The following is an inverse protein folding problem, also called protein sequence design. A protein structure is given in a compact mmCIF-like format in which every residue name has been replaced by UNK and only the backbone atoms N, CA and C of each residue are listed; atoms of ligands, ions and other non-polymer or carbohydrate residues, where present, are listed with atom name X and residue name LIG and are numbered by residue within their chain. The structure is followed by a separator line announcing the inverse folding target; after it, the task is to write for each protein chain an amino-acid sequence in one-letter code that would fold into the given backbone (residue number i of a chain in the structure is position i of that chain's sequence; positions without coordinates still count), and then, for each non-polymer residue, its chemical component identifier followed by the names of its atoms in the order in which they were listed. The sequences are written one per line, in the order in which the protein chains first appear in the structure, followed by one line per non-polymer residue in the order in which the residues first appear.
data_IF_935021658937
#
_entry.id   IF_935021658937
#
_cell.length_a   1.000
_cell.length_b   1.000
_cell.length_c   1.000
_cell.angle_alpha   90.00
_cell.angle_beta   90.00
_cell.angle_gamma   90.00
#
_symmetry.space_group_name_H-M   'P 1'
#
loop_
_entity.id
_entity.type
_entity.pdbx_description
1 polymer ?
#
# COMPACT_ATOMS: atom_id res chain seq x y z
N UNK A 1 28.37 16.51 -21.93
CA UNK A 1 29.65 16.05 -22.03
C UNK A 1 30.37 16.71 -21.87
N UNK A 2 30.63 17.73 -21.80
CA UNK A 2 32.09 18.47 -21.50
C UNK A 2 31.77 18.91 -19.67
N UNK A 3 30.35 18.75 -19.10
CA UNK A 3 30.11 19.19 -17.83
C UNK A 3 30.47 17.57 -16.78
N UNK A 4 30.97 16.34 -17.73
CA UNK A 4 30.92 15.42 -17.07
C UNK A 4 32.24 14.86 -16.71
N UNK A 5 33.20 15.46 -17.60
CA UNK A 5 34.65 15.46 -17.60
C UNK A 5 35.28 16.57 -16.84
N UNK A 6 34.42 17.28 -16.23
CA UNK A 6 35.05 18.01 -15.04
C UNK A 6 34.91 17.32 -13.61
N UNK A 7 33.39 16.62 -13.01
CA UNK A 7 33.87 15.65 -11.97
C UNK A 7 34.33 14.85 -12.16
N UNK A 8 35.47 13.83 -13.18
CA UNK A 8 35.92 12.78 -12.82
C UNK A 8 37.56 13.07 -11.85
N UNK A 9 37.47 14.67 -12.86
CA UNK A 9 38.79 15.03 -12.05
C UNK A 9 39.16 15.83 -10.94
N UNK A 10 37.75 16.16 -10.51
CA UNK A 10 37.81 16.41 -8.99
C UNK A 10 37.56 15.37 -8.05
N UNK A 11 37.41 14.47 -8.04
CA UNK A 11 37.07 13.13 -7.12
C UNK A 11 38.56 12.56 -7.07
N UNK A 12 39.78 13.29 -7.68
CA UNK A 12 41.31 12.11 -7.66
C UNK A 12 42.19 13.44 -6.38
N UNK A 13 41.48 13.82 -5.63
CA UNK A 13 42.51 15.02 -5.30
C UNK A 13 42.91 15.05 -3.43
N UNK A 14 43.81 14.48 -2.50
CA UNK A 14 43.53 14.58 -1.29
C UNK A 14 43.22 15.69 -0.58
N UNK A 15 42.56 15.72 0.34
CA UNK A 15 41.73 16.57 0.93
C UNK A 15 42.80 17.52 1.99
N UNK A 16 42.16 18.98 1.28
CA UNK A 16 42.45 19.61 2.19
C UNK A 16 41.72 20.63 2.93
N UNK A 17 41.43 21.77 4.10
CA UNK A 17 40.48 22.52 4.07
C UNK A 17 39.71 23.21 3.06
N UNK A 18 40.68 23.78 2.02
CA UNK A 18 39.68 24.41 1.10
C UNK A 18 38.72 23.80 0.17
N UNK A 19 38.85 22.39 0.29
CA UNK A 19 37.98 21.64 -0.31
C UNK A 19 36.47 21.17 -0.25
N UNK A 20 35.70 22.00 1.00
CA UNK A 20 34.83 21.81 1.75
C UNK A 20 33.91 23.20 0.93
N UNK A 21 34.96 24.42 1.05
CA UNK A 21 33.79 25.94 0.18
C UNK A 21 33.66 25.55 -1.39
N UNK A 22 34.79 24.83 -2.38
CA UNK A 22 34.77 24.34 -3.21
C UNK A 22 33.64 23.80 -3.70
N UNK A 23 33.27 22.54 -3.04
CA UNK A 23 32.78 21.56 -3.27
C UNK A 23 30.96 22.04 -2.75
N UNK A 24 31.41 23.08 -2.03
CA UNK A 24 29.57 23.53 -1.98
C UNK A 24 29.28 24.62 -2.67
N UNK A 25 30.12 25.02 -3.70
CA UNK A 25 29.60 25.82 -4.62
C UNK A 25 29.66 24.92 -5.83
N UNK A 26 30.61 24.18 -6.37
CA UNK A 26 30.06 22.97 -7.31
C UNK A 26 28.92 22.25 -6.93
N UNK A 27 28.42 21.99 -5.91
CA UNK A 27 27.20 21.33 -5.24
C UNK A 27 25.75 22.66 -5.19
N UNK A 28 25.84 23.63 -5.27
CA UNK A 28 24.98 24.59 -5.41
C UNK A 28 24.58 24.93 -6.84
N UNK A 29 25.76 24.64 -8.06
CA UNK A 29 25.88 25.20 -9.27
C UNK A 29 25.39 23.62 -10.56
N UNK A 30 25.94 22.74 -9.79
CA UNK A 30 25.01 21.32 -9.64
C UNK A 30 23.31 21.29 -9.83
N UNK A 31 22.80 21.70 -8.38
CA UNK A 31 21.88 22.26 -8.01
C UNK A 31 21.32 23.21 -9.33
N UNK A 32 21.73 24.18 -9.55
CA UNK A 32 21.16 25.15 -10.55
C UNK A 32 21.32 24.98 -11.88
N UNK A 33 22.25 23.75 -12.24
CA UNK A 33 22.12 23.37 -13.67
C UNK A 33 21.06 22.20 -13.99
N UNK A 34 20.84 21.46 -12.69
CA UNK A 34 20.24 20.65 -12.30
C UNK A 34 18.45 21.24 -12.49
N UNK A 35 18.48 22.40 -11.85
CA UNK A 35 16.99 23.16 -12.01
C UNK A 35 16.81 23.47 -13.36
N UNK A 36 18.20 24.36 -13.84
CA UNK A 36 18.01 24.68 -15.12
C UNK A 36 17.50 23.74 -16.27
N UNK A 37 18.03 22.28 -16.24
CA UNK A 37 17.23 20.71 -17.08
C UNK A 37 15.88 20.71 -16.51
N UNK A 38 15.69 20.87 -15.60
CA UNK A 38 14.16 20.43 -14.66
C UNK A 38 13.69 21.65 -15.19
N UNK A 39 13.54 23.50 -15.83
CA UNK A 39 12.61 24.03 -16.09
C UNK A 39 12.84 24.20 -17.89
N UNK A 40 13.94 23.27 -18.53
CA UNK A 40 14.27 23.50 -19.76
C UNK A 40 13.19 21.98 -20.31
N UNK A 41 12.08 21.63 -19.55
CA UNK A 41 10.58 20.54 -20.01
C UNK A 41 9.89 21.84 -20.62
N UNK A 42 9.19 21.16 -21.37
CA UNK A 42 8.26 21.94 -22.78
C UNK A 42 7.60 23.14 -22.28
N UNK A 43 7.87 24.79 -22.39
CA UNK A 43 6.86 25.69 -22.41
C UNK A 43 5.69 25.24 -21.91
N UNK A 44 4.85 25.42 -20.89
CA UNK A 44 3.96 25.08 -20.21
C UNK A 44 2.84 25.38 -21.22
N UNK A 45 1.55 24.91 -21.57
CA UNK A 45 0.42 24.71 -23.02
C UNK A 45 -0.36 24.98 -21.99
N UNK A 46 -1.33 25.39 -22.44
CA UNK A 46 -3.06 25.33 -22.17
C UNK A 46 -3.17 24.79 -23.00
N UNK A 47 -4.85 23.71 -22.75
CA UNK A 47 -5.68 23.04 -23.49
C UNK A 47 -6.34 24.24 -24.00
N UNK A 48 -5.85 24.08 -25.41
CA UNK A 48 -6.73 24.67 -26.24
C UNK A 48 -7.24 23.88 -27.59
N UNK A 49 -8.39 24.12 -27.83
CA UNK A 49 -8.98 23.41 -28.88
C UNK A 49 -8.40 22.37 -29.89
N UNK A 50 -7.19 23.01 -30.21
CA UNK A 50 -6.38 21.70 -31.26
C UNK A 50 -5.86 20.98 -30.32
N UNK A 51 -5.21 21.15 -29.15
CA UNK A 51 -5.09 20.18 -28.59
C UNK A 51 -5.73 19.22 -27.46
N UNK A 52 -6.47 19.76 -27.48
CA UNK A 52 -7.86 19.22 -26.49
C UNK A 52 -8.62 17.77 -28.22
N UNK A 53 -8.70 18.80 -29.29
CA UNK A 53 -8.97 17.69 -30.27
C UNK A 53 -8.28 16.45 -30.48
N UNK A 54 -6.95 16.73 -30.16
CA UNK A 54 -5.88 15.63 -30.58
C UNK A 54 -5.64 15.00 -29.47
N UNK A 55 -5.87 15.35 -28.21
CA UNK A 55 -5.95 14.47 -26.89
C UNK A 55 -7.47 13.90 -26.72
N UNK A 56 -8.08 13.65 -27.86
CA UNK A 56 -9.59 12.90 -27.79
C UNK A 56 -9.45 11.35 -28.61
N UNK A 57 -9.53 10.67 -27.89
CA UNK A 57 -9.33 8.86 -28.11
C UNK A 57 -10.63 8.92 -28.89
N UNK A 58 -10.80 8.80 -29.80
CA UNK A 58 -11.19 8.35 -31.12
C UNK A 58 -11.65 7.14 -31.42
N UNK A 59 -13.01 6.73 -30.03
CA UNK A 59 -13.01 5.45 -30.07
C UNK A 59 -14.06 4.86 -30.86
N UNK A 60 -14.63 5.60 -31.42
CA UNK A 60 -15.47 5.05 -32.78
C UNK A 60 -15.08 5.61 -34.15
N UNK A 61 -14.83 5.09 -35.56
CA UNK A 61 -15.03 5.21 -36.26
C UNK A 61 -16.00 5.48 -36.87
N UNK A 62 -16.35 6.54 -37.89
CA UNK A 62 -18.19 6.47 -38.46
C UNK A 62 -18.66 5.45 -39.42
N UNK A 63 -18.73 5.00 -38.91
CA UNK A 63 -20.18 4.07 -40.16
C UNK A 63 -21.67 5.30 -39.85
N UNK A 64 -21.48 6.25 -40.66
CA UNK A 64 -22.62 6.85 -40.77
C UNK A 64 -23.24 7.70 -39.28
N UNK A 65 -23.42 9.24 -40.07
CA UNK A 65 -23.91 10.32 -39.59
C UNK A 65 -23.98 10.80 -38.02
N UNK A 66 -23.65 11.99 -37.90
CA UNK A 66 -23.97 12.98 -36.75
C UNK A 66 -23.87 12.83 -35.18
N UNK A 67 -23.50 13.97 -35.00
CA UNK A 67 -22.33 14.47 -33.83
C UNK A 67 -21.76 13.17 -32.78
N UNK A 68 -20.25 13.39 -33.07
CA UNK A 68 -19.81 12.72 -31.93
C UNK A 68 -19.53 13.08 -30.42
N UNK A 69 -20.00 12.21 -29.82
CA UNK A 69 -20.33 12.42 -28.30
C UNK A 69 -18.65 12.06 -27.71
N UNK A 70 -17.98 12.44 -27.61
CA UNK A 70 -16.44 12.29 -27.35
C UNK A 70 -16.51 12.09 -25.40
N UNK A 71 -16.50 10.84 -25.22
CA UNK A 71 -16.11 10.04 -24.01
C UNK A 71 -15.56 9.88 -23.28
N UNK A 72 -14.42 9.81 -24.27
CA UNK A 72 -13.08 9.90 -22.97
C UNK A 72 -12.09 10.56 -23.85
N UNK A 73 -11.04 11.11 -23.31
CA UNK A 73 -9.73 12.32 -23.37
C UNK A 73 -8.69 12.05 -22.65
N UNK A 74 -7.62 11.61 -23.85
CA UNK A 74 -6.23 11.53 -23.33
C UNK A 74 -5.53 12.81 -23.15
N UNK A 75 -5.29 13.51 -22.23
CA UNK A 75 -4.44 14.61 -22.68
C UNK A 75 -3.12 14.50 -21.36
N UNK A 76 -3.01 13.63 -21.40
CA UNK A 76 -1.72 13.09 -20.38
C UNK A 76 -0.68 13.49 -20.95
N UNK A 77 0.54 13.90 -20.11
CA UNK A 77 2.07 14.39 -20.65
C UNK A 77 2.18 15.54 -21.24
N UNK A 78 1.09 16.51 -21.39
CA UNK A 78 1.17 17.60 -22.52
C UNK A 78 1.18 18.90 -22.02
N UNK A 79 2.08 18.49 -20.29
CA UNK A 79 2.81 19.82 -20.20
C UNK A 79 1.99 21.06 -19.81
N UNK A 80 0.61 20.91 -19.62
CA UNK A 80 -1.09 21.47 -19.66
C UNK A 80 -0.99 22.17 -17.91
N UNK A 81 -0.86 23.36 -18.20
CA UNK A 81 -1.27 24.49 -17.04
C UNK A 81 -2.46 24.93 -17.19
N UNK A 82 -3.51 25.23 -17.42
CA UNK A 82 -4.95 25.78 -18.04
C UNK A 82 -5.96 24.46 -18.79
N UNK A 83 -6.95 24.23 -18.22
CA UNK A 83 -8.00 23.17 -18.87
C UNK A 83 -9.23 24.43 -19.55
N UNK A 84 -8.97 25.46 -20.09
CA UNK A 84 -10.02 26.28 -20.67
C UNK A 84 -11.14 25.43 -21.73
N UNK A 85 -10.33 24.11 -23.09
CA UNK A 85 -11.27 24.06 -23.68
C UNK A 85 -12.24 22.68 -23.23
N UNK A 86 -11.98 22.40 -21.67
CA UNK A 86 -12.88 21.30 -21.71
C UNK A 86 -14.63 22.03 -21.59
N UNK A 87 -15.29 23.10 -21.17
CA UNK A 87 -15.90 23.30 -21.29
C UNK A 87 -16.73 22.52 -22.77
N UNK A 88 -16.51 22.22 -23.70
CA UNK A 88 -17.09 22.04 -25.15
C UNK A 88 -17.16 20.88 -25.56
N UNK A 89 -16.37 20.22 -23.96
CA UNK A 89 -16.77 18.33 -24.49
C UNK A 89 -17.90 17.82 -23.16
N UNK A 90 -19.16 18.57 -22.87
CA UNK A 90 -19.63 18.25 -22.04
C UNK A 90 -20.12 16.68 -21.72
N UNK A 91 -19.94 15.80 -22.59
CA UNK A 91 -20.66 14.65 -22.95
C UNK A 91 -18.99 13.42 -22.13
N UNK A 92 -18.11 14.27 -21.82
CA UNK A 92 -16.72 13.51 -21.47
C UNK A 92 -17.42 12.51 -19.99
N UNK A 93 -16.68 11.37 -20.43
CA UNK A 93 -17.32 9.90 -19.05
C UNK A 93 -15.72 9.52 -18.34
N UNK A 94 -15.04 9.59 -19.09
CA UNK A 94 -13.28 9.56 -18.96
C UNK A 94 -12.03 10.45 -19.21
N UNK A 95 -11.57 11.59 -18.72
CA UNK A 95 -10.14 11.99 -18.49
C UNK A 95 -9.78 11.89 -18.01
N UNK A 96 -7.96 11.77 -18.63
CA UNK A 96 -7.15 11.45 -18.17
C UNK A 96 -6.31 12.84 -17.90
N UNK A 97 -5.60 13.49 -17.39
CA UNK A 97 -4.95 15.01 -17.48
C UNK A 97 -3.39 14.69 -16.56
N UNK A 98 -3.46 13.31 -16.32
CA UNK A 98 -1.89 13.02 -15.92
C UNK A 98 -0.45 13.46 -16.37
N UNK A 99 0.35 13.61 -15.10
CA UNK A 99 1.69 14.09 -16.03
C UNK A 99 1.86 15.74 -16.57
N UNK A 100 0.85 16.27 -16.15
CA UNK A 100 0.46 17.58 -16.41
C UNK A 100 1.54 18.48 -15.72
N UNK A 101 1.24 20.05 -15.14
CA UNK A 101 1.69 21.18 -14.55
C UNK A 101 0.25 21.78 -13.82
N UNK A 102 -0.54 21.04 -13.86
CA UNK A 102 -1.71 21.86 -13.60
C UNK A 102 -2.08 22.35 -11.73
N UNK A 103 -2.05 23.20 -11.68
CA UNK A 103 -2.45 23.80 -9.97
C UNK A 103 -4.29 23.74 -9.99
N UNK A 104 -4.71 23.52 -10.59
CA UNK A 104 -6.74 24.06 -9.90
C UNK A 104 -6.98 22.91 -11.10
N UNK A 105 -7.93 21.90 -10.81
CA UNK A 105 -9.02 21.43 -11.46
C UNK A 105 -10.75 21.83 -11.60
N UNK A 106 -10.54 23.00 -11.18
CA UNK A 106 -11.87 23.40 -11.34
C UNK A 106 -12.82 23.95 -12.75
N UNK A 107 -12.18 23.77 -13.56
CA UNK A 107 -12.68 23.55 -15.20
C UNK A 107 -13.03 22.21 -15.35
N UNK A 108 -13.12 21.06 -14.33
CA UNK A 108 -13.67 19.80 -14.71
C UNK A 108 -15.51 20.25 -14.16
N UNK A 109 -15.79 21.42 -13.67
CA UNK A 109 -17.18 21.19 -13.60
C UNK A 109 -18.61 21.59 -14.22
N UNK A 110 -17.63 21.72 -15.91
CA UNK A 110 -18.44 21.24 -16.87
C UNK A 110 -18.99 20.10 -17.38
N UNK A 111 -18.27 19.20 -16.36
CA UNK A 111 -18.07 17.79 -17.08
C UNK A 111 -19.31 16.92 -16.41
N UNK A 112 -20.49 17.15 -16.02
CA UNK A 112 -21.68 16.47 -15.23
C UNK A 112 -21.39 14.41 -15.31
N UNK A 113 -21.36 14.85 -16.51
CA UNK A 113 -21.16 12.80 -16.87
C UNK A 113 -19.71 12.00 -16.71
N UNK A 114 -18.72 12.88 -15.83
CA UNK A 114 -17.68 12.03 -15.44
C UNK A 114 -17.82 11.36 -14.89
N UNK A 115 -17.23 9.84 -15.42
CA UNK A 115 -17.38 8.98 -14.14
C UNK A 115 -15.96 8.48 -14.01
N UNK A 116 -14.61 9.12 -14.71
CA UNK A 116 -13.31 8.37 -14.09
C UNK A 116 -12.52 9.60 -14.77
N UNK A 117 -11.68 10.30 -13.53
CA UNK A 117 -10.42 11.76 -13.46
C UNK A 117 -9.78 11.04 -13.06
N UNK A 118 -8.30 10.96 -14.04
CA UNK A 118 -7.04 11.38 -13.54
C UNK A 118 -6.55 12.14 -13.63
N UNK A 119 -5.93 12.77 -12.67
CA UNK A 119 -4.75 13.89 -12.01
C UNK A 119 -3.43 13.75 -11.80
N UNK A 120 -3.15 12.63 -11.77
CA UNK A 120 -2.30 11.70 -11.20
C UNK A 120 -0.68 12.65 -11.56
N UNK A 121 0.14 13.09 -11.09
CA UNK A 121 1.64 13.93 -11.17
C UNK A 121 1.22 14.98 -11.55
N UNK A 122 0.49 16.21 -10.90
CA UNK A 122 0.31 17.74 -11.34
C UNK A 122 0.79 18.11 -10.18
N UNK A 123 0.51 19.53 -9.95
CA UNK A 123 0.99 20.48 -8.98
C UNK A 123 -0.40 21.28 -8.40
N UNK A 124 -1.17 20.05 -8.04
CA UNK A 124 -2.09 20.27 -7.35
C UNK A 124 -2.03 20.44 -5.71
N UNK A 125 -2.77 21.85 -5.07
CA UNK A 125 -2.59 21.50 -3.58
C UNK A 125 -3.82 21.30 -2.81
N UNK A 126 -5.10 21.60 -3.38
CA UNK A 126 -6.08 21.16 -2.94
C UNK A 126 -6.88 20.42 -4.18
N UNK A 127 -7.84 19.50 -3.71
CA UNK A 127 -8.83 18.76 -4.90
C UNK A 127 -10.32 20.22 -4.88
N UNK A 128 -9.32 20.50 -5.73
CA UNK A 128 -10.81 21.79 -6.24
C UNK A 128 -11.96 21.57 -6.90
N UNK A 129 -12.19 19.95 -6.73
CA UNK A 129 -13.34 19.66 -7.88
C UNK A 129 -14.80 20.23 -6.96
N UNK A 130 -15.41 20.80 -8.25
CA UNK A 130 -16.86 21.24 -8.26
C UNK A 130 -17.62 20.16 -7.93
N UNK A 131 -18.91 20.29 -8.40
CA UNK A 131 -20.13 18.79 -7.93
C UNK A 131 -19.92 18.10 -9.15
N UNK A 132 -19.88 16.98 -8.68
CA UNK A 132 -18.81 15.53 -9.63
C UNK A 132 -20.32 14.39 -9.27
N UNK A 133 -21.70 14.73 -9.55
CA UNK A 133 -22.00 13.92 -8.50
C UNK A 133 -22.33 12.45 -9.52
N UNK A 134 -21.40 12.15 -10.86
CA UNK A 134 -21.04 11.00 -11.58
C UNK A 134 -19.85 10.44 -11.47
N UNK A 135 -19.32 10.90 -10.46
CA UNK A 135 -18.02 10.58 -10.55
C UNK A 135 -17.42 9.41 -9.46
N UNK A 136 -17.17 8.77 -10.65
CA UNK A 136 -17.07 6.89 -9.53
C UNK A 136 -15.42 6.89 -9.19
N UNK A 137 -14.34 7.27 -9.78
CA UNK A 137 -13.00 6.82 -9.74
C UNK A 137 -12.40 8.30 -9.71
N UNK A 138 -11.50 8.90 -9.16
CA UNK A 138 -10.41 9.81 -8.75
C UNK A 138 -9.01 9.25 -8.45
N UNK A 139 -8.16 9.47 -9.43
CA UNK A 139 -6.72 9.60 -9.25
C UNK A 139 -6.28 11.17 -9.13
N UNK A 140 -5.57 11.23 -7.88
CA UNK A 140 -5.01 12.40 -7.38
C UNK A 140 -3.36 12.28 -7.27
N UNK A 141 -3.03 11.02 -7.02
CA UNK A 141 -1.56 10.65 -6.56
C UNK A 141 -0.69 11.74 -7.09
N UNK A 142 0.55 11.61 -6.31
CA UNK A 142 1.86 12.07 -6.71
C UNK A 142 1.36 13.63 -7.03
N UNK A 143 0.97 14.20 -6.46
CA UNK A 143 0.49 15.85 -6.13
C UNK A 143 1.36 16.76 -5.01
N UNK A 144 0.60 18.09 -5.05
CA UNK A 144 1.07 18.20 -3.51
C UNK A 144 -0.43 18.52 -2.55
N UNK A 145 -0.96 17.80 -2.67
CA UNK A 145 -2.34 18.06 -2.22
C UNK A 145 -2.42 18.45 -0.79
N UNK A 146 -3.12 19.16 0.30
CA UNK A 146 -3.07 19.40 1.38
C UNK A 146 -4.34 18.70 1.94
N UNK A 147 -5.31 19.39 1.92
CA UNK A 147 -6.54 19.12 2.14
C UNK A 147 -7.97 18.51 1.18
N UNK A 148 -8.57 18.08 1.54
CA UNK A 148 -9.80 17.35 0.48
C UNK A 148 -11.12 17.59 0.88
N UNK A 149 -10.90 19.09 1.14
CA UNK A 149 -12.35 20.10 1.92
C UNK A 149 -13.32 19.58 0.85
N UNK A 150 -14.28 19.15 1.45
CA UNK A 150 -15.90 19.18 0.75
C UNK A 150 -16.14 18.37 -0.14
N UNK A 151 -14.68 17.62 -0.35
CA UNK A 151 -14.77 16.31 -1.70
C UNK A 151 -16.02 15.21 -1.33
N UNK A 152 -16.31 14.95 -0.07
CA UNK A 152 -17.64 14.17 0.13
C UNK A 152 -18.94 14.48 -0.35
N UNK A 153 -18.87 15.73 -0.45
CA UNK A 153 -20.44 16.83 -0.58
C UNK A 153 -19.90 16.33 -2.47
N UNK A 154 -19.62 16.71 -2.92
CA UNK A 154 -19.07 17.09 -3.95
C UNK A 154 -19.50 16.38 -4.98
N UNK A 155 -18.59 14.86 -4.49
CA UNK A 155 -18.86 13.59 -5.58
C UNK A 155 -18.80 12.21 -4.55
N UNK A 156 -20.63 12.42 -4.16
CA UNK A 156 -20.73 11.37 -2.78
C UNK A 156 -20.92 9.72 -3.58
N UNK A 157 -21.07 9.50 -4.95
CA UNK A 157 -21.06 8.66 -5.85
C UNK A 157 -19.43 7.96 -6.17
N UNK A 158 -18.71 8.77 -5.27
CA UNK A 158 -17.02 8.26 -5.13
C UNK A 158 -16.50 6.62 -4.63
N UNK A 159 -16.11 5.67 -5.59
CA UNK A 159 -16.37 4.40 -4.92
C UNK A 159 -14.53 4.27 -5.26
N UNK A 160 -13.94 4.79 -5.98
CA UNK A 160 -12.34 4.45 -5.45
C UNK A 160 -11.78 6.19 -5.69
N UNK A 161 -10.55 6.03 -4.96
CA UNK A 161 -10.29 7.34 -4.34
C UNK A 161 -8.70 7.30 -4.02
N UNK A 162 -7.74 7.88 -5.36
CA UNK A 162 -6.52 7.46 -4.62
C UNK A 162 -5.60 8.64 -4.62
N UNK A 163 -4.94 9.09 -3.42
CA UNK A 163 -4.05 10.22 -2.97
C UNK A 163 -3.03 10.02 -2.90
N UNK A 164 -1.80 8.73 -2.96
CA UNK A 164 -0.65 8.72 -2.99
C UNK A 164 0.09 9.66 -2.94
N UNK A 165 1.18 9.56 -2.40
CA UNK A 165 2.31 10.78 -2.45
C UNK A 165 1.70 12.08 -2.39
N UNK A 166 0.91 12.73 -1.44
CA UNK A 166 0.75 14.01 -1.28
C UNK A 166 1.31 14.35 0.04
N UNK A 167 0.44 15.50 0.38
CA UNK A 167 0.90 16.37 2.25
C UNK A 167 0.20 16.24 2.81
N UNK A 168 -1.35 15.29 3.09
CA UNK A 168 -2.06 15.21 3.41
C UNK A 168 -1.91 15.48 5.24
N UNK A 169 -2.67 15.64 5.99
CA UNK A 169 -2.46 15.49 7.37
C UNK A 169 -3.88 15.33 8.14
N UNK A 170 -4.86 14.98 7.20
CA UNK A 170 -6.12 14.82 8.05
C UNK A 170 -6.93 14.47 6.65
N UNK A 171 -7.70 13.78 6.36
CA UNK A 171 -8.45 13.21 5.60
C UNK A 171 -10.50 14.09 6.01
N UNK A 172 -10.27 14.83 6.76
CA UNK A 172 -11.38 15.76 7.03
C UNK A 172 -11.50 16.54 5.70
N UNK A 173 -12.83 15.91 5.47
CA UNK A 173 -13.49 16.42 3.69
C UNK A 173 -14.11 14.99 3.04
N UNK A 174 -13.73 13.58 3.48
CA UNK A 174 -14.02 12.66 3.42
C UNK A 174 -15.54 12.12 3.51
N UNK A 175 -16.00 13.32 4.50
CA UNK A 175 -17.43 12.55 5.27
C UNK A 175 -18.76 13.18 3.99
N UNK A 176 -19.60 11.69 3.86
CA UNK A 176 -20.54 11.70 2.89
C UNK A 176 -19.94 10.61 1.79
N UNK A 177 -18.82 10.27 1.84
CA UNK A 177 -18.41 9.12 0.29
C UNK A 177 -18.51 7.78 0.72
N UNK A 178 -20.22 7.31 1.12
CA UNK A 178 -20.67 6.40 1.63
C UNK A 178 -20.88 5.14 0.59
N UNK A 179 -20.21 5.89 -0.61
CA UNK A 179 -20.06 4.76 -1.72
C UNK A 179 -18.58 3.77 -2.25
N UNK A 180 -17.73 4.83 -1.30
CA UNK A 180 -16.68 4.12 -1.35
C UNK A 180 -16.00 3.04 -1.08
N UNK A 181 -15.37 1.93 -1.95
CA UNK A 181 -14.65 0.99 -1.63
C UNK A 181 -13.12 0.66 -1.46
N UNK A 182 -12.58 1.80 -2.11
CA UNK A 182 -11.31 1.75 -2.54
C UNK A 182 -10.75 3.15 -2.06
N UNK A 183 -8.92 2.96 -1.10
CA UNK A 183 -9.28 4.21 -0.72
C UNK A 183 -7.66 3.78 -0.66
N UNK A 184 -6.61 4.51 -1.53
CA UNK A 184 -5.10 4.72 -1.08
C UNK A 184 -4.76 6.00 -0.86
N UNK A 185 -4.14 6.18 0.50
CA UNK A 185 -3.63 7.77 0.81
C UNK A 185 -2.30 7.11 1.63
N UNK A 186 -1.57 6.12 0.80
CA UNK A 186 -0.07 5.95 1.39
C UNK A 186 0.80 7.45 1.01
N UNK A 187 2.10 7.24 1.38
CA UNK A 187 3.00 8.47 1.41
C UNK A 187 2.44 9.55 1.65
N UNK A 188 1.72 9.91 3.26
CA UNK A 188 1.00 10.91 3.21
C UNK A 188 2.02 11.90 4.68
N UNK A 189 1.03 12.37 5.21
CA UNK A 189 1.71 12.54 6.92
C UNK A 189 0.35 12.31 7.98
N UNK A 190 -0.45 11.68 7.63
CA UNK A 190 -1.62 11.54 8.50
C UNK A 190 -0.72 11.03 9.83
N UNK A 191 -1.90 11.87 10.58
CA UNK A 191 -1.18 11.09 12.45
C UNK A 191 -2.43 10.70 12.30
N UNK A 192 -3.90 10.77 12.15
CA UNK A 192 -4.68 10.50 12.64
C UNK A 192 -6.01 9.94 11.55
N UNK A 193 -6.71 8.74 11.57
CA UNK A 193 -8.02 8.26 10.66
C UNK A 193 -9.48 7.91 11.09
N UNK A 194 -9.52 8.51 12.57
CA UNK A 194 -10.52 7.97 13.33
C UNK A 194 -12.02 8.47 12.65
N UNK A 195 -11.76 9.39 11.29
CA UNK A 195 -13.60 9.44 10.83
C UNK A 195 -13.69 9.00 9.46
N UNK A 196 -13.04 7.57 9.25
CA UNK A 196 -12.82 7.06 7.90
C UNK A 196 -13.72 6.17 8.73
N UNK A 197 -14.19 5.35 9.54
CA UNK A 197 -15.65 4.85 10.35
C UNK A 197 -16.84 5.41 10.08
N UNK A 198 -16.63 7.09 9.72
CA UNK A 198 -17.98 7.43 9.38
C UNK A 198 -18.14 8.15 8.15
N UNK A 199 -17.41 8.23 7.58
CA UNK A 199 -17.14 8.86 6.09
C UNK A 199 -17.07 7.84 5.00
N UNK A 200 -16.49 6.74 5.23
CA UNK A 200 -16.47 5.30 4.36
C UNK A 200 -17.27 3.99 4.85
N UNK A 201 -18.38 3.95 5.56
CA UNK A 201 -18.95 2.79 6.20
C UNK A 201 -19.29 1.37 4.84
N UNK A 202 -18.45 1.62 3.54
CA UNK A 202 -18.59 0.44 3.08
C UNK A 202 -16.96 0.32 2.46
N UNK A 203 -16.31 0.38 2.82
CA UNK A 203 -14.60 0.43 2.83
C UNK A 203 -14.41 -0.81 2.96
N UNK A 204 -13.93 -1.14 1.25
CA UNK A 204 -13.22 -2.75 0.93
C UNK A 204 -12.09 -2.69 1.18
N UNK A 205 -10.91 -1.44 0.59
CA UNK A 205 -9.93 -1.95 0.29
C UNK A 205 -8.78 -0.73 1.05
N UNK A 206 -8.06 -0.33 2.31
CA UNK A 206 -7.36 0.48 2.52
C UNK A 206 -5.96 0.74 2.33
N UNK A 207 -5.15 1.60 1.82
CA UNK A 207 -3.94 1.40 2.21
C UNK A 207 -3.53 3.10 2.47
N UNK A 208 -3.14 3.03 3.56
CA UNK A 208 -2.39 4.29 4.54
C UNK A 208 -1.28 4.10 5.10
N UNK A 209 -0.14 3.46 4.52
CA UNK A 209 0.96 3.02 3.73
C UNK A 209 1.77 4.45 3.68
N UNK A 210 3.01 4.42 4.66
CA UNK A 210 4.23 5.29 4.90
C UNK A 210 3.30 6.84 5.09
N UNK A 211 2.70 7.14 6.44
CA UNK A 211 2.21 7.93 7.20
C UNK A 211 2.83 7.66 8.41
N UNK A 212 2.03 8.69 9.45
CA UNK A 212 2.68 8.69 10.88
C UNK A 212 1.11 8.19 12.30
N UNK A 213 0.49 7.34 11.65
CA UNK A 213 -0.31 7.20 12.28
C UNK A 213 0.00 6.08 13.55
N UNK A 214 -0.78 6.54 14.51
CA UNK A 214 -0.37 6.00 16.06
C UNK A 214 -1.77 5.01 16.86
N UNK A 215 -2.58 5.68 16.08
CA UNK A 215 -3.35 4.80 16.52
C UNK A 215 -4.51 4.81 15.48
N UNK A 216 -4.81 3.51 15.39
CA UNK A 216 -6.43 2.50 14.15
C UNK A 216 -7.70 2.00 14.44
N UNK A 217 -7.37 2.68 15.61
CA UNK A 217 -8.99 2.01 16.28
C UNK A 217 -10.03 1.83 15.62
N UNK A 218 -10.21 2.99 14.81
CA UNK A 218 -11.45 3.02 13.98
C UNK A 218 -11.54 2.12 12.85
N UNK A 219 -10.51 1.46 12.77
CA UNK A 219 -10.47 0.26 12.08
C UNK A 219 -11.49 -1.11 12.38
N UNK A 220 -11.91 -1.09 14.01
CA UNK A 220 -12.35 -2.17 14.47
C UNK A 220 -13.96 -2.23 14.01
N UNK A 221 -14.07 -1.07 13.79
CA UNK A 221 -15.70 -0.75 13.37
C UNK A 221 -15.82 -0.79 11.87
N UNK A 222 -14.79 -0.62 10.47
CA UNK A 222 -15.23 -1.12 9.05
C UNK A 222 -15.31 -2.48 8.89
N UNK A 223 -16.42 -3.16 8.90
CA UNK A 223 -17.07 -4.17 8.86
C UNK A 223 -16.83 -4.98 7.49
N UNK A 224 -16.97 -4.09 6.44
CA UNK A 224 -16.71 -4.18 4.84
C UNK A 224 -15.30 -4.65 4.32
N UNK A 225 -14.09 -4.28 5.10
CA UNK A 225 -12.94 -4.32 5.07
C UNK A 225 -12.09 -5.76 4.73
N UNK A 226 -11.48 -5.67 3.87
CA UNK A 226 -10.95 -6.51 3.35
C UNK A 226 -9.41 -6.98 3.15
N UNK A 227 -8.75 -5.83 2.58
CA UNK A 227 -7.93 -5.39 2.92
C UNK A 227 -7.16 -3.84 3.52
N UNK A 228 -6.40 -4.24 4.57
CA UNK A 228 -5.85 -2.97 5.41
C UNK A 228 -4.06 -3.29 4.89
N UNK A 229 -3.49 -2.22 3.98
CA UNK A 229 -2.26 -1.83 4.37
C UNK A 229 -1.78 -0.39 5.63
N UNK A 230 -0.91 -0.56 6.24
CA UNK A 230 -0.43 0.44 6.95
C UNK A 230 0.91 0.08 7.31
N UNK A 231 1.22 -0.67 6.34
CA UNK A 231 3.23 -0.63 6.62
C UNK A 231 3.71 0.73 6.31
N UNK A 232 4.97 0.68 7.45
CA UNK A 232 5.66 2.11 7.59
C UNK A 232 5.18 3.37 8.59
N UNK A 233 4.00 3.08 9.96
CA UNK A 233 3.63 3.74 10.64
C UNK A 233 4.01 4.14 11.69
N UNK A 234 3.51 4.32 12.85
CA UNK A 234 4.34 4.48 14.07
C UNK A 234 3.05 3.56 14.88
N UNK A 235 1.95 2.95 15.29
CA UNK A 235 1.61 1.90 15.42
C UNK A 235 2.16 0.77 16.10
N UNK A 236 1.78 0.94 18.01
CA UNK A 236 2.29 0.40 18.87
C UNK A 236 1.14 -0.78 18.72
N UNK A 237 0.11 -0.65 18.96
CA UNK A 237 -1.22 -1.42 19.48
C UNK A 237 -1.74 -1.96 18.34
N UNK A 238 -2.28 -2.76 18.43
CA UNK A 238 -3.38 -3.30 17.30
C UNK A 238 -4.99 -3.37 17.87
N UNK A 239 -5.85 -2.42 17.70
CA UNK A 239 -7.20 -2.38 18.30
C UNK A 239 -8.02 -3.64 17.99
N UNK A 240 -9.02 -4.33 18.48
CA UNK A 240 -9.75 -5.70 18.37
C UNK A 240 -10.64 -5.97 17.02
N UNK A 241 -10.00 -6.67 16.27
CA UNK A 241 -10.28 -6.73 14.66
C UNK A 241 -11.07 -7.88 14.55
N UNK A 242 -11.35 -8.67 15.60
CA UNK A 242 -12.51 -9.94 15.52
C UNK A 242 -13.75 -9.65 14.26
N UNK A 243 -14.21 -8.60 14.94
CA UNK A 243 -15.22 -8.13 14.26
C UNK A 243 -15.12 -8.19 12.60
N UNK A 244 -13.97 -8.21 12.09
CA UNK A 244 -13.48 -7.73 10.70
C UNK A 244 -13.59 -8.86 10.18
N UNK A 245 -14.97 -9.55 9.85
CA UNK A 245 -15.08 -11.00 9.50
C UNK A 245 -14.63 -11.47 7.64
N UNK A 246 -14.42 -9.68 7.10
CA UNK A 246 -13.82 -10.05 5.77
C UNK A 246 -12.24 -9.85 5.77
N UNK A 247 -11.77 -8.93 6.53
CA UNK A 247 -10.36 -9.07 6.28
C UNK A 247 -9.55 -10.08 5.86
N UNK A 248 -8.90 -10.40 4.85
CA UNK A 248 -8.49 -11.67 4.11
C UNK A 248 -6.53 -10.71 5.01
N UNK A 249 -6.25 -9.36 4.14
CA UNK A 249 -5.04 -8.86 3.96
C UNK A 249 -5.18 -8.11 5.04
N UNK A 250 -3.90 -8.22 6.09
CA UNK A 250 -3.75 -7.08 7.03
C UNK A 250 -1.63 -6.75 7.17
N UNK A 251 -1.37 -5.58 6.44
CA UNK A 251 -0.24 -5.54 6.18
C UNK A 251 0.03 -3.89 7.30
N UNK A 252 1.13 -4.78 8.28
CA UNK A 252 1.61 -3.74 9.72
C UNK A 252 3.07 -3.85 9.54
N UNK A 253 3.50 -4.07 8.32
CA UNK A 253 4.90 -3.88 8.85
C UNK A 253 5.83 -3.03 8.78
N UNK A 254 6.92 -2.09 9.68
CA UNK A 254 7.68 -1.35 9.82
C UNK A 254 6.62 -0.51 10.44
N UNK A 255 6.60 -0.74 11.55
CA UNK A 255 5.37 -0.30 12.62
C UNK A 255 6.36 -0.45 14.20
N UNK A 256 5.67 -0.04 15.25
CA UNK A 256 6.54 -0.19 16.33
C UNK A 256 5.90 -1.04 17.91
N UNK A 257 5.33 -2.39 17.46
CA UNK A 257 4.25 -3.21 17.52
C UNK A 257 5.69 -4.07 18.46
N UNK A 258 5.76 -3.99 19.65
CA UNK A 258 6.55 -4.30 20.56
C UNK A 258 6.87 -5.68 20.90
N UNK A 259 5.46 -6.45 21.46
CA UNK A 259 5.38 -7.88 21.23
C UNK A 259 4.55 -8.22 20.61
N UNK A 260 4.52 -10.22 21.04
CA UNK A 260 3.32 -11.04 19.65
C UNK A 260 2.10 -10.70 20.80
N UNK A 261 2.15 -10.41 21.97
CA UNK A 261 0.71 -10.01 22.71
C UNK A 261 0.00 -9.04 22.00
N UNK A 262 0.70 -8.20 21.84
CA UNK A 262 -0.17 -6.69 21.12
C UNK A 262 -0.78 -7.19 19.78
N UNK A 263 -0.13 -8.25 18.94
CA UNK A 263 -1.12 -8.94 17.82
C UNK A 263 -1.59 -9.48 17.93
N UNK A 264 -1.68 -10.81 18.82
CA UNK A 264 -2.45 -11.76 19.25
C UNK A 264 -3.75 -10.85 19.74
N UNK A 265 -3.89 -10.42 20.76
CA UNK A 265 -4.89 -9.21 21.47
C UNK A 265 -5.69 -8.83 20.31
N UNK A 266 -5.25 -8.03 19.30
CA UNK A 266 -5.74 -7.17 18.48
C UNK A 266 -6.04 -8.05 17.16
N UNK A 267 -5.57 -9.40 16.86
CA UNK A 267 -6.08 -10.56 15.59
C UNK A 267 -7.07 -11.21 16.28
N UNK A 268 -7.22 -11.55 17.88
CA UNK A 268 -7.82 -12.88 18.39
C UNK A 268 -9.34 -12.81 17.39
N UNK A 269 -9.60 -14.30 17.41
CA UNK A 269 -10.67 -14.32 16.35
C UNK A 269 -11.20 -13.64 14.95
N UNK A 270 -10.19 -13.36 14.04
CA UNK A 270 -10.15 -13.09 13.18
C UNK A 270 -10.11 -14.23 11.59
N UNK A 271 -11.44 -14.71 11.64
CA UNK A 271 -11.79 -16.31 10.79
C UNK A 271 -11.05 -16.33 9.42
N UNK A 272 -10.76 -15.11 8.88
CA UNK A 272 -11.09 -14.97 7.33
C UNK A 272 -9.24 -14.26 7.11
N UNK A 273 -8.24 -14.11 7.81
CA UNK A 273 -7.37 -13.43 7.74
C UNK A 273 -6.34 -14.49 7.09
N UNK A 274 -5.96 -13.95 5.65
CA UNK A 274 -4.95 -15.16 5.11
C UNK A 274 -3.74 -14.89 4.66
N UNK A 275 -3.51 -13.48 4.90
CA UNK A 275 -2.02 -12.71 4.26
C UNK A 275 -1.79 -11.97 5.93
N UNK A 276 -0.96 -12.05 5.80
CA UNK A 276 -0.42 -11.51 7.09
C UNK A 276 1.29 -10.76 7.08
N UNK A 277 1.15 -9.64 7.14
CA UNK A 277 2.97 -8.90 6.79
C UNK A 277 3.18 -8.24 8.37
N UNK A 278 4.02 -8.46 9.14
CA UNK A 278 4.32 -7.68 10.11
C UNK A 278 6.10 -7.42 10.16
N UNK A 279 7.23 -7.95 9.20
CA UNK A 279 8.09 -7.57 8.72
C UNK A 279 8.70 -6.20 9.88
N UNK A 280 9.80 -6.09 10.43
CA UNK A 280 10.43 -4.73 10.99
C UNK A 280 9.87 -4.16 12.03
N UNK A 281 8.99 -4.57 12.80
CA UNK A 281 8.62 -4.44 13.75
C UNK A 281 9.15 -4.43 15.11
N UNK A 282 9.38 -4.07 16.24
CA UNK A 282 10.27 -3.96 17.56
C UNK A 282 9.96 -5.06 18.14
N UNK A 283 9.59 -6.00 17.95
CA UNK A 283 9.01 -7.47 19.04
C UNK A 283 9.98 -7.77 19.89
N UNK A 284 9.55 -8.01 21.08
CA UNK A 284 10.76 -8.04 22.17
C UNK A 284 10.21 -9.29 22.61
N UNK A 285 11.77 -10.75 23.37
CA UNK A 285 11.01 -11.96 23.24
C UNK A 285 12.29 -12.90 22.71
N UNK A 286 12.05 -14.25 23.63
CA UNK A 286 13.20 -15.07 23.57
C UNK A 286 13.03 -15.53 22.12
N UNK A 287 13.65 -15.54 21.13
CA UNK A 287 13.40 -15.74 19.22
C UNK A 287 13.44 -14.84 18.41
N UNK A 288 13.62 -13.35 18.56
CA UNK A 288 13.22 -12.53 17.54
C UNK A 288 14.21 -12.30 16.01
N UNK A 289 14.14 -13.91 16.27
CA UNK A 289 15.23 -14.50 14.62
C UNK A 289 14.31 -15.26 13.99
N UNK A 290 14.23 -14.56 12.39
CA UNK A 290 13.25 -15.00 11.35
C UNK A 290 12.35 -16.15 11.45
N UNK A 291 12.57 -17.48 12.20
CA UNK A 291 12.07 -18.87 11.62
C UNK A 291 11.26 -18.94 12.80
N UNK A 292 12.21 -18.62 14.22
CA UNK A 292 11.17 -18.99 15.37
C UNK A 292 10.17 -18.17 15.54
N UNK A 293 9.75 -16.73 15.25
CA UNK A 293 8.86 -16.05 15.05
C UNK A 293 7.85 -16.43 13.96
N UNK A 294 8.46 -16.46 13.01
CA UNK A 294 7.63 -17.21 11.66
C UNK A 294 6.54 -18.50 12.17
N UNK A 295 7.20 -19.43 13.21
CA UNK A 295 6.13 -20.68 13.38
C UNK A 295 5.35 -19.76 15.11
N UNK A 296 6.09 -19.33 15.45
CA UNK A 296 5.08 -18.35 16.43
C UNK A 296 4.12 -18.35 16.18
N UNK A 297 4.10 -17.42 14.88
CA UNK A 297 2.92 -16.30 14.37
C UNK A 297 1.82 -17.38 13.72
N UNK A 298 2.21 -18.32 13.09
CA UNK A 298 1.65 -19.45 12.27
C UNK A 298 0.85 -20.44 13.45
N UNK A 299 1.60 -20.58 15.19
CA UNK A 299 0.97 -21.20 15.84
C UNK A 299 -0.44 -20.20 16.03
N UNK A 300 -0.04 -19.05 16.51
CA UNK A 300 -1.52 -18.39 16.84
C UNK A 300 -2.54 -17.54 15.46
N UNK A 301 -1.89 -17.90 14.49
CA UNK A 301 -2.70 -17.70 13.19
C UNK A 301 -2.51 -18.73 12.07
N UNK A 302 -3.53 -20.33 12.71
CA UNK A 302 -3.50 -21.18 11.88
C UNK A 302 -3.98 -20.98 10.49
N UNK A 303 -5.01 -20.44 10.44
CA UNK A 303 -6.24 -19.36 9.22
C UNK A 303 -4.36 -18.63 7.86
N UNK A 304 -3.74 -18.81 8.09
CA UNK A 304 -2.69 -17.84 7.22
C UNK A 304 -2.43 -18.79 6.00
N UNK A 305 -2.50 -18.51 4.79
CA UNK A 305 -1.55 -18.87 3.87
C UNK A 305 -1.04 -18.29 2.94
N UNK A 306 -0.19 -17.20 3.75
CA UNK A 306 0.95 -16.63 3.47
C UNK A 306 1.30 -15.59 4.52
N UNK A 307 2.51 -15.28 4.47
CA UNK A 307 3.28 -14.52 5.53
C UNK A 307 4.29 -13.82 5.39
N UNK A 308 4.65 -12.77 5.32
CA UNK A 308 5.60 -11.88 4.91
C UNK A 308 5.84 -12.11 3.10
N UNK A 309 4.93 -12.35 2.64
CA UNK A 309 4.67 -12.43 1.12
C UNK A 309 5.54 -13.86 0.36
N UNK A 310 5.78 -14.62 1.72
CA UNK A 310 6.10 -16.24 1.30
C UNK A 310 4.59 -16.86 1.46
N UNK A 311 4.34 -17.91 0.67
CA UNK A 311 3.44 -19.05 0.71
C UNK A 311 4.11 -19.43 2.52
N UNK A 312 3.12 -19.92 2.83
CA UNK A 312 2.85 -20.78 4.20
C UNK A 312 2.49 -22.45 3.56
N UNK A 313 3.36 -23.43 3.96
CA UNK A 313 3.40 -24.70 3.31
C UNK A 313 2.72 -25.31 5.04
N UNK A 314 2.39 -26.35 4.36
CA UNK A 314 1.41 -27.25 5.25
C UNK A 314 2.69 -27.77 6.41
N UNK A 315 4.06 -28.01 6.02
CA UNK A 315 4.58 -28.46 6.96
C UNK A 315 5.51 -27.58 7.87
N UNK A 316 4.86 -26.33 7.54
CA UNK A 316 5.61 -25.17 8.85
C UNK A 316 4.52 -25.09 9.82
N UNK A 317 2.79 -25.26 9.09
CA UNK A 317 1.90 -25.23 10.21
C UNK A 317 2.17 -26.31 10.95
N UNK A 318 2.47 -27.53 10.96
CA UNK A 318 2.69 -28.79 11.42
C UNK A 318 4.24 -28.11 12.39
N UNK A 319 5.01 -27.99 11.76
CA UNK A 319 6.19 -27.62 12.68
C UNK A 319 5.80 -26.35 13.27
N UNK A 320 5.30 -24.91 13.53
CA UNK A 320 4.48 -24.55 14.60
C UNK A 320 3.95 -25.42 15.78
N UNK A 321 3.13 -25.79 15.30
CA UNK A 321 1.80 -26.72 16.18
C UNK A 321 2.70 -27.90 16.82
N UNK A 322 3.98 -28.26 16.37
CA UNK A 322 4.85 -29.21 16.85
C UNK A 322 5.45 -28.41 18.28
N UNK A 323 5.84 -27.37 17.80
CA UNK A 323 6.59 -26.66 18.98
C UNK A 323 5.86 -26.28 20.22
N UNK A 324 4.30 -26.22 20.09
CA UNK A 324 3.32 -25.74 21.15
C UNK A 324 2.64 -26.99 21.74
N UNK A 325 2.61 -28.06 21.16
CA UNK A 325 2.43 -29.08 21.28
C UNK A 325 3.36 -30.15 22.59
N UNK A 326 2.67 -29.97 23.80
CA UNK A 326 3.16 -31.06 24.39
C UNK A 326 2.62 -31.83 24.57
N UNK A 327 2.10 -33.09 24.02
CA UNK A 327 1.54 -33.98 23.70
C UNK A 327 1.77 -34.66 22.49
N UNK A 328 2.35 -36.07 22.77
CA UNK A 328 2.95 -37.05 21.55
C UNK A 328 2.19 -37.81 21.08
N UNK A 329 1.03 -37.54 21.36
CA UNK A 329 -0.41 -38.57 20.80
C UNK A 329 -0.71 -37.46 19.44
N UNK A 330 -0.77 -36.03 19.97
CA UNK A 330 -1.52 -35.10 18.73
C UNK A 330 -0.25 -34.83 17.68
N UNK A 331 0.88 -35.05 18.03
CA UNK A 331 1.98 -35.20 16.64
C UNK A 331 2.21 -36.39 16.33
N UNK A 332 1.74 -37.74 16.64
CA UNK A 332 1.33 -38.78 15.49
C UNK A 332 0.60 -38.34 15.07
N UNK A 333 -1.02 -38.04 15.25
CA UNK A 333 -2.26 -37.82 14.92
C UNK A 333 -2.20 -37.17 13.49
N UNK A 334 -1.37 -35.75 13.64
CA UNK A 334 -1.56 -34.91 12.66
C UNK A 334 0.29 -35.33 11.62
N UNK A 335 0.94 -36.21 11.73
CA UNK A 335 1.94 -36.90 11.23
C UNK A 335 1.21 -37.87 10.01
N UNK A 336 0.30 -39.08 10.69
CA UNK A 336 -0.43 -39.89 9.98
C UNK A 336 -0.97 -39.40 9.44
N UNK A 337 -2.09 -38.24 9.28
CA UNK A 337 -2.71 -37.29 8.86
C UNK A 337 -1.99 -36.33 7.20
N UNK A 338 -0.90 -36.40 7.78
CA UNK A 338 -0.28 -35.48 6.48
C UNK A 338 1.24 -35.94 5.39
N UNK A 339 1.67 -36.96 6.00
CA UNK A 339 1.95 -38.13 5.81
C UNK A 339 2.00 -39.32 5.52
N UNK A 340 1.11 -40.17 4.27
CA UNK A 340 0.87 -41.75 4.39
C UNK A 340 2.21 -42.31 3.74
N UNK A 341 2.21 -43.12 4.63
CA UNK A 341 3.73 -43.96 4.61
C UNK A 341 4.12 -43.95 3.58
N UNK A 342 5.70 -43.88 3.65
CA UNK A 342 6.52 -44.58 3.50
C UNK A 342 8.09 -44.79 4.16
N UNK A 343 7.70 -46.28 4.36
CA UNK A 343 8.96 -46.98 5.23
C UNK A 343 9.38 -46.88 6.77
N UNK A 344 7.67 -47.67 6.95
CA UNK A 344 8.05 -48.36 8.55
C UNK A 344 9.45 -49.32 8.37
N UNK A 345 10.45 -49.10 9.21
CA UNK A 345 11.61 -49.94 9.88
C UNK A 345 11.25 -50.00 11.02
N UNK A 346 10.25 -50.93 11.96
CA UNK A 346 10.80 -51.92 13.00
C UNK A 346 11.75 -50.89 14.25
N UNK A 347 11.92 -50.10 14.13
CA UNK A 347 13.46 -49.84 15.33
C UNK A 347 12.74 -48.99 16.68
N UNK A 348 11.06 -48.17 16.07
CA UNK A 348 10.83 -47.40 17.34
C UNK A 348 9.95 -48.06 18.25
N UNK A 349 9.90 -49.41 18.34
CA UNK A 349 8.59 -49.67 19.12
C UNK A 349 9.55 -50.38 20.78
N UNK A 350 10.82 -50.31 20.13
CA UNK A 350 11.22 -50.50 21.63
C UNK A 350 12.11 -49.59 22.26
N UNK A 351 12.79 -48.50 21.68
CA UNK A 351 13.06 -47.12 22.44
C UNK A 351 12.14 -46.42 22.68
N UNK A 352 11.19 -46.55 23.17
CA UNK A 352 10.00 -46.07 23.65
C UNK A 352 9.83 -46.17 25.43
N UNK A 353 10.39 -47.35 25.45
CA UNK A 353 10.53 -48.09 27.01
C UNK A 353 11.23 -47.56 28.20
N UNK A 354 12.51 -46.79 27.37
CA UNK A 354 13.39 -46.12 28.46
C UNK A 354 13.48 -44.28 29.11
N UNK A 355 13.71 -44.30 30.23
CA UNK A 355 13.26 -43.17 30.60
C UNK A 355 13.93 -41.96 30.43
N UNK A 356 13.93 -40.83 29.74
CA UNK A 356 14.28 -39.95 29.38
C UNK A 356 15.38 -39.08 30.07
N UNK A 357 16.44 -39.00 30.25
CA UNK A 357 17.47 -37.63 31.07
C UNK A 357 18.14 -36.61 30.36
N UNK A 358 17.58 -36.09 29.12
CA UNK A 358 18.12 -35.18 28.85
C UNK A 358 17.31 -34.66 27.25
N UNK A 359 17.01 -33.83 26.67
CA UNK A 359 15.85 -33.17 25.97
C UNK A 359 16.35 -33.20 24.44
N UNK A 360 18.10 -33.19 24.31
CA UNK A 360 18.79 -33.65 23.00
C UNK A 360 18.98 -34.92 22.75
N UNK A 361 18.91 -35.76 23.47
CA UNK A 361 18.99 -37.56 22.58
C UNK A 361 17.89 -38.14 22.47
N UNK A 362 16.61 -37.32 22.49
CA UNK A 362 15.30 -37.78 21.52
C UNK A 362 15.72 -38.90 20.23
N UNK A 363 15.39 -40.33 20.44
CA UNK A 363 15.92 -41.00 18.74
C UNK A 363 14.95 -40.46 17.82
N UNK A 364 13.99 -39.56 18.69
CA UNK A 364 12.68 -38.42 17.24
C UNK A 364 13.76 -37.26 16.48
N UNK A 365 14.37 -37.06 17.44
CA UNK A 365 15.34 -35.63 16.98
C UNK A 365 16.34 -36.01 16.38
N UNK A 366 17.00 -36.78 16.70
CA UNK A 366 18.55 -37.66 15.45
C UNK A 366 18.14 -38.04 14.61
N UNK A 367 16.77 -38.44 14.37
CA UNK A 367 16.34 -39.35 13.38
C UNK A 367 16.22 -38.14 12.26
N UNK A 368 15.26 -37.09 12.28
CA UNK A 368 14.88 -36.18 12.09
C UNK A 368 16.28 -35.23 11.30
N UNK A 369 17.30 -35.13 12.36
CA UNK A 369 18.80 -34.68 11.52
C UNK A 369 19.03 -35.35 10.30
N UNK A 370 19.01 -36.52 10.71
CA UNK A 370 19.36 -37.37 9.42
C UNK A 370 18.72 -37.38 7.97
N UNK A 371 17.41 -37.17 7.90
CA UNK A 371 17.02 -36.70 6.43
C UNK A 371 17.11 -35.42 5.96
N UNK A 372 17.84 -34.77 6.27
CA UNK A 372 18.39 -33.21 6.06
C UNK A 372 19.50 -32.85 5.84
N UNK A 373 20.31 -34.38 4.96
CA UNK A 373 21.72 -34.36 4.55
C UNK A 373 21.60 -34.55 2.96
#
# INVERSE_FOLDING_TARGET
PADLANIHKYMQRPAGADAASLTLQAWQRGRAARQRLLSARAPAVDLDAECAAAALVRSLSPEGGSSFAYRQMDASGRSLRTLSALAQYPHLTSLDLSHNKLRSIAAVGALTRLVSLSVAHNLLVTVDLPAAPSLRRLDARCNAVRHVDGLGQRAHALEELILDGNNLSSLSGLSGLCQLRTLSAGRNRLSEVSELATAAPLLARLDLSRNRLEDVACLASMAALTTARLAHNRISQLPVLSRLRRLAELDVSHNELASLAALRDGLTGSPSLRRLAVEANPFSGVDASGEAMRLELLWLFPSLSELEGSPVEAVEKVRAQSRHSADADALLAIRRRHLPDEGLAASASEAARQPLQSEEDSPLVRAWVDVGA
#
